data_IF_890618115676
#
_entry.id   IF_890618115676
#
_cell.length_a   1.000
_cell.length_b   1.000
_cell.length_c   1.000
_cell.angle_alpha   90.00
_cell.angle_beta   90.00
_cell.angle_gamma   90.00
#
_symmetry.space_group_name_H-M   'P 1'
#
loop_
_entity.id
_entity.type
_entity.pdbx_description
1 polymer ?
#
# COMPACT_ATOMS: atom_id res chain seq x y z
N UNK A 1 2.14 -23.49 11.71
CA UNK A 1 2.97 -23.30 11.10
C UNK A 1 2.65 -22.03 10.48
N UNK A 2 2.78 -20.87 10.61
CA UNK A 2 2.84 -19.68 9.59
C UNK A 2 2.92 -20.10 8.33
N UNK A 3 1.99 -20.06 7.33
CA UNK A 3 2.69 -20.33 5.55
C UNK A 3 2.56 -18.93 5.50
N UNK A 4 4.10 -18.67 5.36
CA UNK A 4 4.86 -17.75 5.08
C UNK A 4 4.82 -18.09 3.83
N UNK A 5 3.93 -16.95 2.76
CA UNK A 5 3.71 -16.95 1.14
C UNK A 5 4.83 -16.48 0.27
N UNK A 6 5.29 -16.60 -0.44
CA UNK A 6 5.98 -16.51 -1.28
C UNK A 6 5.64 -14.73 -2.52
N UNK A 7 6.46 -13.50 -2.28
CA UNK A 7 6.09 -12.72 -3.09
C UNK A 7 6.05 -13.01 -4.09
N UNK A 8 5.09 -13.03 -4.84
CA UNK A 8 4.66 -13.59 -6.53
C UNK A 8 5.04 -12.35 -7.66
N UNK A 9 6.02 -12.59 -8.82
CA UNK A 9 5.75 -11.53 -10.20
C UNK A 9 4.33 -10.76 -10.54
N UNK A 10 3.06 -11.26 -9.93
CA UNK A 10 1.93 -10.59 -10.02
C UNK A 10 1.73 -9.56 -8.89
N UNK A 11 2.37 -9.87 -7.66
CA UNK A 11 1.96 -8.92 -6.77
C UNK A 11 3.20 -8.19 -7.16
N UNK A 12 3.80 -8.21 -7.54
CA UNK A 12 5.09 -7.06 -7.72
C UNK A 12 4.72 -6.03 -8.24
N UNK A 13 4.16 -6.88 -9.61
CA UNK A 13 3.64 -5.83 -10.76
C UNK A 13 2.49 -4.78 -9.72
N UNK A 14 1.76 -5.79 -9.05
CA UNK A 14 0.39 -4.80 -8.54
C UNK A 14 1.28 -3.91 -7.74
N UNK A 15 1.66 -4.38 -6.97
CA UNK A 15 2.12 -3.34 -5.52
C UNK A 15 2.77 -2.15 -6.39
N UNK A 16 3.74 -2.37 -7.60
CA UNK A 16 4.38 -1.56 -8.07
C UNK A 16 3.39 -0.65 -8.93
N UNK A 17 2.09 -1.08 -9.73
CA UNK A 17 1.58 -0.02 -10.87
C UNK A 17 0.62 0.66 -9.40
N UNK A 18 0.02 0.17 -7.79
CA UNK A 18 -0.27 0.92 -7.11
C UNK A 18 0.21 2.40 -6.40
N UNK A 19 1.81 2.00 -6.59
CA UNK A 19 2.69 3.00 -6.24
C UNK A 19 2.53 3.93 -7.45
N UNK A 20 2.57 3.97 -8.33
CA UNK A 20 2.46 4.60 -9.83
C UNK A 20 0.73 5.62 -9.65
N UNK A 21 -0.05 4.71 -9.22
CA UNK A 21 -1.28 5.72 -8.55
C UNK A 21 -1.39 6.38 -7.20
N UNK A 22 -0.60 5.89 -6.48
CA UNK A 22 -0.49 6.77 -5.58
C UNK A 22 0.37 8.22 -5.67
N UNK A 23 0.95 8.02 -6.63
CA UNK A 23 1.93 9.14 -6.76
C UNK A 23 0.46 9.81 -7.80
N UNK A 24 -0.01 9.52 -9.04
CA UNK A 24 -0.91 10.23 -10.11
C UNK A 24 -1.79 10.82 -8.97
N UNK A 25 -2.51 10.25 -7.55
CA UNK A 25 -3.13 11.07 -6.62
C UNK A 25 -2.69 12.21 -5.77
N UNK A 26 -0.97 11.88 -5.58
CA UNK A 26 -0.41 13.35 -4.86
C UNK A 26 -0.12 14.31 -5.50
N UNK A 27 -0.31 13.83 -7.23
CA UNK A 27 0.07 15.03 -8.09
C UNK A 27 -1.57 15.92 -8.68
N UNK A 28 -2.86 15.79 -7.97
CA UNK A 28 -3.70 16.48 -7.95
C UNK A 28 -4.08 17.17 -6.78
N UNK A 29 -3.93 18.91 -7.34
CA UNK A 29 -4.05 19.51 -6.50
C UNK A 29 -5.27 19.86 -5.35
N UNK A 30 -6.29 19.23 -6.15
CA UNK A 30 -7.65 19.54 -5.64
C UNK A 30 -8.04 18.13 -3.94
N UNK A 31 -7.23 17.07 -4.75
CA UNK A 31 -7.03 16.01 -3.32
C UNK A 31 -6.42 16.75 -2.27
N UNK A 32 -7.75 16.16 -0.95
CA UNK A 32 -7.16 16.02 0.23
C UNK A 32 -5.88 15.16 0.75
N UNK A 33 -5.17 15.27 0.15
CA UNK A 33 -4.09 14.10 0.45
C UNK A 33 -3.93 13.29 1.94
N UNK A 34 -4.07 14.45 3.27
CA UNK A 34 -3.88 14.06 4.19
C UNK A 34 -4.68 13.07 5.38
N UNK A 35 -6.16 13.58 4.80
CA UNK A 35 -7.43 13.23 4.74
C UNK A 35 -7.59 11.48 4.08
N UNK A 36 -6.95 11.41 2.88
CA UNK A 36 -6.90 9.78 2.57
C UNK A 36 -5.96 9.03 3.06
N UNK A 37 -4.29 9.53 3.55
CA UNK A 37 -3.63 8.72 4.19
C UNK A 37 -3.86 8.42 5.51
N UNK A 38 -5.48 9.03 6.25
CA UNK A 38 -5.68 8.92 7.40
C UNK A 38 -7.02 8.00 7.38
N UNK A 39 -7.90 8.14 6.03
CA UNK A 39 -8.84 6.69 6.29
C UNK A 39 -8.50 5.84 5.28
N UNK A 40 -6.87 5.72 5.15
CA UNK A 40 -6.43 4.90 4.44
C UNK A 40 -5.51 3.51 5.87
N UNK A 41 -4.91 4.54 6.60
CA UNK A 41 -4.65 4.25 8.34
C UNK A 41 -5.48 3.54 8.93
N UNK A 42 -6.75 4.00 8.94
CA UNK A 42 -7.83 3.33 9.38
C UNK A 42 -8.32 2.03 9.12
N UNK A 43 -8.21 1.50 7.34
CA UNK A 43 -8.38 0.42 6.61
C UNK A 43 -7.28 -0.38 6.82
N UNK A 44 -6.22 0.16 7.13
CA UNK A 44 -5.08 -0.70 7.14
C UNK A 44 -5.18 -1.66 8.72
N UNK A 45 -5.59 -0.86 9.54
CA UNK A 45 -5.98 -1.30 11.43
C UNK A 45 -7.24 -2.43 11.27
N UNK A 46 -7.61 -2.07 10.49
CA UNK A 46 -8.77 -3.05 10.29
C UNK A 46 -8.50 -4.37 9.67
N UNK A 47 -7.69 -4.44 8.93
CA UNK A 47 -7.16 -5.67 8.37
C UNK A 47 -6.17 -6.27 8.80
N UNK A 48 -6.50 -7.89 8.87
CA UNK A 48 -5.29 -8.68 9.50
C UNK A 48 -4.08 -8.53 8.99
N UNK A 49 -3.16 -8.88 9.84
CA UNK A 49 -1.72 -8.75 10.23
C UNK A 49 -1.23 -10.23 9.21
N UNK A 50 -1.54 -11.23 9.14
CA UNK A 50 -1.60 -12.60 8.56
C UNK A 50 -2.17 -13.15 7.42
N UNK A 51 -1.87 -13.71 6.48
CA UNK A 51 -0.82 -14.07 6.07
C UNK A 51 0.26 -12.97 5.98
N UNK A 52 1.28 -13.04 6.29
CA UNK A 52 2.66 -12.34 5.78
C UNK A 52 3.38 -13.13 4.68
N UNK A 53 4.01 -12.31 3.53
CA UNK A 53 5.17 -12.88 3.04
C UNK A 53 6.14 -13.16 3.63
N UNK A 54 7.19 -13.93 2.88
CA UNK A 54 9.00 -14.46 3.35
C UNK A 54 9.21 -13.13 3.20
N UNK A 55 9.63 -12.57 4.71
CA UNK A 55 10.21 -11.33 5.35
C UNK A 55 9.29 -10.37 6.11
N UNK A 56 7.96 -11.00 6.32
CA UNK A 56 7.49 -10.77 7.74
C UNK A 56 7.00 -9.09 6.85
N UNK A 57 5.98 -9.03 5.57
CA UNK A 57 5.38 -8.12 5.18
C UNK A 57 3.73 -8.70 5.22
N UNK A 58 2.73 -7.93 5.73
CA UNK A 58 1.40 -8.22 5.43
C UNK A 58 0.94 -8.85 4.20
N UNK A 59 0.29 -9.59 3.37
CA UNK A 59 -0.03 -9.61 2.24
C UNK A 59 -1.56 -8.46 2.61
N UNK A 60 -1.77 -8.50 2.94
CA UNK A 60 -3.35 -7.50 3.32
C UNK A 60 -2.70 -6.52 3.02
N UNK A 61 -1.63 -6.11 4.04
CA UNK A 61 -1.84 -4.23 3.84
C UNK A 61 -0.62 -4.05 2.77
N UNK A 62 -0.18 -4.60 2.08
CA UNK A 62 0.74 -4.10 0.68
C UNK A 62 0.16 -3.55 -0.21
N UNK A 63 -1.26 -3.62 -0.56
CA UNK A 63 -1.76 -2.79 -1.30
C UNK A 63 -2.19 -1.21 -0.69
N UNK A 64 -2.32 -1.27 0.25
CA UNK A 64 -2.90 0.43 0.82
C UNK A 64 -1.18 0.52 1.18
N UNK A 65 -0.08 -0.05 1.18
CA UNK A 65 1.14 0.47 1.85
C UNK A 65 1.84 0.87 0.47
N UNK A 66 1.55 -0.04 -0.37
CA UNK A 66 2.44 0.32 -1.76
C UNK A 66 1.85 1.68 -2.38
N UNK A 67 0.29 1.55 -2.34
CA UNK A 67 -0.34 3.15 -2.67
C UNK A 67 0.20 4.23 -1.96
N UNK A 68 0.43 4.07 -0.49
CA UNK A 68 0.62 5.53 0.46
C UNK A 68 2.43 5.72 0.00
N UNK A 69 2.92 4.73 -0.20
CA UNK A 69 4.57 4.97 -0.23
C UNK A 69 4.80 5.63 -2.07
N UNK A 70 4.00 5.66 -2.87
CA UNK A 70 3.33 6.27 -4.31
C UNK A 70 3.10 7.70 -3.80
N UNK A 71 2.56 8.11 -3.32
CA UNK A 71 1.86 9.37 -2.34
C UNK A 71 3.22 10.09 -1.90
N UNK A 72 4.00 9.61 -1.04
CA UNK A 72 5.02 9.92 -0.55
C UNK A 72 5.93 10.35 -1.28
N UNK A 73 6.07 10.03 -2.60
CA UNK A 73 7.31 10.43 -3.68
C UNK A 73 7.23 11.45 -4.40
N UNK A 74 5.60 12.32 -3.58
CA UNK A 74 5.76 13.92 -4.58
C UNK A 74 5.44 14.67 -3.01
N UNK A 75 6.16 15.62 -3.27
CA UNK A 75 6.84 16.52 -2.48
C UNK A 75 5.88 17.98 -3.54
N UNK A 76 5.19 18.44 -1.82
CA UNK A 76 4.52 19.90 -2.33
C UNK A 76 4.80 20.32 -1.74
#
# INVERSE_FOLDING_TARGET
MTDQTVFTPFEAGVTAALMLVGKAIASNPHLNVEELKQDAQRLLESLPAEPKWVGGKSIHHAGIESLLAGIEKVSR
#
